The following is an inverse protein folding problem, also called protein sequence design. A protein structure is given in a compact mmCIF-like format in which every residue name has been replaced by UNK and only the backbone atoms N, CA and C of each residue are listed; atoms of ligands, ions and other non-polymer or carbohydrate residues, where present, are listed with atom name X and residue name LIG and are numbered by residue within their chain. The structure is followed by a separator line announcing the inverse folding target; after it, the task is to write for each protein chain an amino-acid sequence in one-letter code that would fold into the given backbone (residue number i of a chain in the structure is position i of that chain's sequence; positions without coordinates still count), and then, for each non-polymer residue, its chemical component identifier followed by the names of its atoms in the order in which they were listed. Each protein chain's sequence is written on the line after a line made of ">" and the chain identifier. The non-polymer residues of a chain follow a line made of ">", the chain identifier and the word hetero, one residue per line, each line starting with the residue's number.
data_IF_026432196029
#
_entry.id   IF_026432196029
#
_cell.length_a   1.000
_cell.length_b   1.000
_cell.length_c   1.000
_cell.angle_alpha   90.00
_cell.angle_beta   90.00
_cell.angle_gamma   90.00
#
_symmetry.space_group_name_H-M   'P 1'
#
loop_
_entity.id
_entity.type
_entity.pdbx_description
1 polymer ?
#
# COMPACT_ATOMS: atom_id res chain seq x y z
N UNK A 1 -59.38 1.83 -7.91
CA UNK A 1 -59.91 2.99 -7.19
C UNK A 1 -60.62 2.43 -5.95
N UNK A 2 -60.33 3.07 -4.84
CA UNK A 2 -60.47 2.68 -3.75
C UNK A 2 -61.32 4.18 -3.46
N UNK A 3 -62.87 3.36 -2.98
CA UNK A 3 -64.00 4.15 -2.30
C UNK A 3 -63.69 4.72 -1.15
N UNK A 4 -63.62 6.13 -0.98
CA UNK A 4 -63.18 6.41 0.58
C UNK A 4 -64.63 7.38 1.24
N UNK A 5 -65.29 7.95 -0.38
CA UNK A 5 -66.60 8.24 0.92
C UNK A 5 -67.62 9.47 0.11
N UNK A 6 -68.48 9.65 -0.31
CA UNK A 6 -69.82 10.32 -1.08
C UNK A 6 -68.92 9.98 -2.40
N UNK A 7 -68.21 10.49 -3.00
CA UNK A 7 -68.21 10.73 -4.68
C UNK A 7 -66.44 11.04 -4.53
N UNK A 8 -65.91 10.45 -3.65
CA UNK A 8 -64.63 10.81 -3.56
C UNK A 8 -64.05 9.36 -3.61
N UNK A 9 -62.84 8.41 -4.60
CA UNK A 9 -61.91 7.64 -4.73
C UNK A 9 -60.60 8.05 -4.90
N UNK A 10 -60.02 7.35 -4.31
CA UNK A 10 -58.38 7.51 -4.33
C UNK A 10 -57.79 6.31 -4.98
N UNK A 11 -56.70 6.05 -5.20
CA UNK A 11 -55.73 5.39 -5.72
C UNK A 11 -54.04 5.56 -5.72
N UNK A 12 -53.35 5.43 -4.85
CA UNK A 12 -51.83 5.67 -4.50
C UNK A 12 -51.08 4.37 -5.95
N UNK A 13 -50.34 5.40 -6.44
CA UNK A 13 -49.43 4.56 -7.55
C UNK A 13 -47.79 4.39 -7.16
N UNK A 14 -47.12 3.45 -7.08
CA UNK A 14 -46.15 3.58 -6.82
C UNK A 14 -44.84 3.06 -7.79
N UNK A 15 -44.15 4.25 -8.01
CA UNK A 15 -43.25 3.68 -9.32
C UNK A 15 -41.89 3.18 -9.19
N UNK A 16 -41.54 2.49 -9.84
CA UNK A 16 -40.09 1.97 -9.80
C UNK A 16 -39.27 2.72 -9.90
N UNK A 17 -37.73 2.20 -10.11
CA UNK A 17 -36.98 2.82 -10.29
C UNK A 17 -36.26 3.37 -11.88
N UNK A 18 -37.42 4.19 -12.73
CA UNK A 18 -37.04 4.66 -13.91
C UNK A 18 -37.36 5.79 -14.11
N UNK A 19 -36.68 6.48 -15.18
CA UNK A 19 -37.10 7.77 -15.68
C UNK A 19 -38.10 8.11 -16.98
N UNK A 20 -38.77 6.89 -16.77
CA UNK A 20 -39.97 6.48 -18.01
C UNK A 20 -41.26 7.66 -17.73
N UNK A 21 -41.57 8.20 -18.75
CA UNK A 21 -42.76 9.60 -17.87
C UNK A 21 -44.10 8.57 -17.78
N UNK A 22 -44.34 8.54 -16.59
CA UNK A 22 -45.95 8.49 -16.20
C UNK A 22 -47.09 8.55 -16.89
N UNK A 23 -47.89 7.99 -17.41
CA UNK A 23 -49.07 8.51 -18.41
C UNK A 23 -49.90 7.83 -17.75
N UNK A 24 -51.31 8.99 -17.36
CA UNK A 24 -52.84 7.76 -16.50
C UNK A 24 -53.94 9.15 -17.29
N UNK A 25 -54.80 8.12 -17.24
CA UNK A 25 -55.98 9.07 -17.40
C UNK A 25 -57.02 8.18 -16.24
N UNK A 26 -58.12 8.78 -15.80
CA UNK A 26 -58.84 8.27 -15.13
C UNK A 26 -60.21 8.09 -15.51
N UNK A 27 -61.53 7.57 -15.49
CA UNK A 27 -62.54 6.76 -15.98
C UNK A 27 -62.96 6.66 -14.77
N UNK A 28 -64.79 6.71 -15.23
CA UNK A 28 -66.08 6.68 -14.29
C UNK A 28 -66.71 5.91 -15.30
N UNK A 29 -67.26 4.91 -14.57
CA UNK A 29 -68.93 3.71 -15.04
C UNK A 29 -69.77 4.94 -14.50
N UNK A 30 -71.29 4.81 -14.57
CA UNK A 30 -72.52 4.97 -13.82
C UNK A 30 -73.25 3.65 -13.82
N UNK A 31 -74.07 3.60 -12.62
CA UNK A 31 -74.90 1.94 -12.96
C UNK A 31 -75.42 1.46 -13.84
N UNK A 32 -75.48 2.50 -15.37
CA UNK A 32 -76.08 1.99 -16.31
C UNK A 32 -75.11 1.94 -17.85
N UNK A 33 -74.01 1.77 -16.70
CA UNK A 33 -72.35 1.43 -17.81
C UNK A 33 -71.97 2.72 -18.58
N UNK A 34 -72.57 3.89 -18.70
CA UNK A 34 -72.15 4.73 -19.32
C UNK A 34 -70.57 5.27 -18.99
N UNK A 35 -69.71 5.60 -20.01
CA UNK A 35 -68.52 5.98 -19.46
C UNK A 35 -68.14 7.23 -19.50
N UNK A 36 -67.09 7.71 -18.71
CA UNK A 36 -66.84 9.15 -18.68
C UNK A 36 -65.35 8.93 -18.85
N UNK A 37 -64.33 9.61 -19.18
CA UNK A 37 -62.74 9.54 -19.18
C UNK A 37 -62.13 11.29 -19.00
N UNK A 38 -61.58 11.63 -18.26
CA UNK A 38 -60.44 12.69 -18.52
C UNK A 38 -59.45 12.43 -19.55
N UNK A 39 -58.72 13.33 -19.96
CA UNK A 39 -57.36 13.48 -20.82
C UNK A 39 -56.54 12.24 -20.20
N UNK A 40 -55.45 12.39 -21.31
CA UNK A 40 -54.72 12.01 -20.69
C UNK A 40 -53.73 13.09 -19.80
N UNK A 41 -52.99 12.31 -18.40
CA UNK A 41 -51.65 13.13 -17.97
C UNK A 41 -50.71 12.59 -17.83
N UNK A 42 -49.42 13.49 -18.20
CA UNK A 42 -48.12 12.96 -18.51
C UNK A 42 -47.22 13.61 -17.14
N UNK A 43 -46.67 12.84 -16.41
CA UNK A 43 -45.76 12.67 -15.67
C UNK A 43 -44.66 12.42 -15.56
N UNK A 44 -43.52 13.42 -15.70
CA UNK A 44 -41.90 13.05 -15.83
C UNK A 44 -41.56 12.80 -14.33
N UNK A 45 -41.00 11.94 -14.66
CA UNK A 45 -40.46 11.11 -13.53
C UNK A 45 -38.91 11.66 -13.01
N UNK A 46 -38.17 12.24 -12.09
CA UNK A 46 -36.95 12.91 -12.28
C UNK A 46 -36.71 11.47 -10.62
N UNK A 47 -35.65 11.28 -11.13
CA UNK A 47 -34.40 10.27 -10.09
C UNK A 47 -34.03 11.21 -8.96
N UNK A 48 -34.28 11.15 -7.82
CA UNK A 48 -34.03 11.74 -6.48
C UNK A 48 -32.92 11.37 -5.36
N UNK A 49 -32.92 9.93 -5.46
CA UNK A 49 -31.71 9.15 -4.90
C UNK A 49 -30.63 9.27 -5.23
N UNK A 50 -29.47 9.13 -3.55
CA UNK A 50 -28.19 9.60 -4.34
C UNK A 50 -27.73 8.18 -4.19
N UNK A 51 -26.20 8.18 -5.25
CA UNK A 51 -25.55 6.99 -5.06
C UNK A 51 -25.02 6.94 -3.90
N UNK A 52 -24.60 5.19 -3.76
CA UNK A 52 -24.47 4.69 -2.00
C UNK A 52 -22.78 4.29 -2.65
N UNK A 53 -22.02 4.67 -1.52
CA UNK A 53 -20.54 4.36 -1.54
C UNK A 53 -19.93 3.63 -0.43
N UNK A 54 -19.77 2.20 -0.81
CA UNK A 54 -19.38 1.34 0.19
C UNK A 54 -17.91 0.64 -0.07
N UNK A 55 -17.70 -0.17 1.05
CA UNK A 55 -16.26 -0.98 0.66
C UNK A 55 -15.36 -0.42 0.32
N UNK A 56 -15.27 1.46 1.09
CA UNK A 56 -13.52 1.40 0.92
C UNK A 56 -12.78 0.79 1.82
N UNK A 57 -11.70 0.80 0.47
CA UNK A 57 -10.00 0.44 1.27
C UNK A 57 -8.90 0.89 0.17
N UNK A 58 -7.69 0.67 0.75
CA UNK A 58 -6.58 0.63 0.10
C UNK A 58 -5.57 -0.31 0.39
N UNK A 59 -4.85 -0.63 -0.22
CA UNK A 59 -3.86 -1.80 -0.61
C UNK A 59 -2.84 -1.44 1.00
N UNK A 60 -2.33 -0.48 1.76
CA UNK A 60 -1.17 -0.14 2.34
C UNK A 60 -1.80 1.01 2.84
N UNK A 61 -1.73 1.63 4.43
CA UNK A 61 -1.87 3.42 5.08
C UNK A 61 -0.56 3.83 5.05
N UNK A 62 0.64 2.76 4.98
CA UNK A 62 1.68 3.24 4.54
C UNK A 62 2.45 2.68 3.75
N UNK A 63 3.11 3.69 3.02
CA UNK A 63 3.94 3.15 1.73
C UNK A 63 5.13 4.23 1.44
N UNK A 64 6.44 3.39 1.09
CA UNK A 64 7.59 3.94 0.31
C UNK A 64 7.20 4.96 -0.93
N UNK A 65 8.46 6.29 -0.52
CA UNK A 65 8.32 6.98 -1.97
C UNK A 65 8.01 6.10 -2.93
N UNK A 66 7.50 6.84 -4.33
CA UNK A 66 7.41 5.90 -5.37
C UNK A 66 6.97 4.78 -5.69
N UNK A 67 6.54 4.16 -4.50
CA UNK A 67 5.92 2.64 -4.58
C UNK A 67 4.17 3.27 -4.76
N UNK A 68 2.89 2.21 -5.08
CA UNK A 68 1.93 2.12 -5.63
C UNK A 68 0.59 1.50 -4.70
N UNK A 69 0.02 2.75 -4.49
CA UNK A 69 -1.32 2.70 -3.95
C UNK A 69 -2.37 2.57 -4.26
N UNK A 70 -3.39 1.29 -4.12
CA UNK A 70 -4.46 0.82 -4.86
C UNK A 70 -5.27 1.38 -3.76
N UNK A 71 -6.01 2.27 -4.03
CA UNK A 71 -7.62 2.84 -3.61
C UNK A 71 -8.72 2.19 -3.95
N UNK A 72 -9.20 1.59 -3.85
CA UNK A 72 -10.92 0.63 -3.68
C UNK A 72 -12.35 1.34 -3.41
N UNK A 73 -13.17 1.41 -3.91
CA UNK A 73 -14.83 1.12 -3.24
C UNK A 73 -15.81 0.61 -4.42
N UNK A 74 -16.78 0.13 -3.95
CA UNK A 74 -18.00 -0.21 -4.33
C UNK A 74 -19.07 1.27 -4.74
N UNK A 75 -19.47 1.19 -5.78
CA UNK A 75 -20.51 2.24 -6.05
C UNK A 75 -21.99 1.98 -6.88
N UNK A 76 -22.66 2.08 -6.13
CA UNK A 76 -24.18 1.63 -7.11
C UNK A 76 -25.27 3.06 -6.57
N UNK A 77 -26.03 2.76 -7.34
CA UNK A 77 -27.00 4.07 -7.62
C UNK A 77 -28.28 2.70 -7.87
N UNK A 78 -29.90 3.38 -8.01
CA UNK A 78 -31.06 2.99 -8.51
C UNK A 78 -31.36 2.90 -10.44
N UNK A 79 -30.70 3.88 -10.49
CA UNK A 79 -30.59 4.26 -12.15
C UNK A 79 -29.30 4.26 -12.68
N UNK A 80 -28.30 4.68 -11.89
CA UNK A 80 -27.24 4.05 -12.61
C UNK A 80 -26.13 5.14 -12.33
N UNK A 81 -24.81 4.77 -12.13
CA UNK A 81 -23.61 5.86 -12.26
C UNK A 81 -23.31 6.66 -13.09
N UNK A 82 -22.33 8.08 -13.41
CA UNK A 82 -21.91 8.83 -14.02
C UNK A 82 -20.87 8.58 -13.81
N UNK A 83 -20.49 9.13 -12.86
CA UNK A 83 -18.49 8.95 -12.72
C UNK A 83 -18.86 8.69 -10.95
N UNK A 84 -17.25 8.02 -10.78
CA UNK A 84 -16.77 7.94 -9.31
C UNK A 84 -15.41 8.98 -9.42
N UNK A 85 -14.91 9.74 -8.52
CA UNK A 85 -14.05 10.41 -8.72
C UNK A 85 -13.72 10.67 -7.14
N UNK A 86 -12.06 10.30 -6.80
CA UNK A 86 -11.13 10.39 -5.59
C UNK A 86 -10.49 12.35 -5.61
N UNK A 87 -10.44 12.51 -4.75
CA UNK A 87 -9.94 14.01 -4.21
C UNK A 87 -8.62 13.54 -3.24
N UNK A 88 -7.40 14.20 -3.63
CA UNK A 88 -6.74 13.67 -3.08
C UNK A 88 -5.83 15.23 -2.42
N UNK A 89 -5.50 15.15 -0.92
CA UNK A 89 -4.69 16.10 -0.88
C UNK A 89 -3.59 15.76 -0.45
N UNK A 90 -2.53 16.50 -0.29
CA UNK A 90 -0.93 16.15 -0.56
C UNK A 90 -0.45 17.02 0.64
N UNK A 91 0.96 16.47 0.96
CA UNK A 91 1.35 17.31 2.16
C UNK A 91 1.57 18.47 1.77
N UNK A 92 2.17 19.01 0.85
CA UNK A 92 2.08 20.57 0.47
C UNK A 92 0.73 21.41 0.52
N UNK A 93 -0.20 20.59 0.95
CA UNK A 93 -1.73 21.40 1.31
C UNK A 93 -2.04 21.67 -0.43
N UNK A 94 -1.69 20.72 -1.41
CA UNK A 94 -2.17 20.91 -3.17
C UNK A 94 -3.25 19.66 -2.74
N UNK A 95 -3.93 19.82 -3.82
CA UNK A 95 -5.04 18.51 -4.16
C UNK A 95 -4.90 18.05 -5.41
N UNK A 96 -5.33 16.92 -5.73
CA UNK A 96 -5.89 16.78 -7.11
C UNK A 96 -7.33 15.94 -7.54
N UNK A 97 -8.34 16.01 -8.43
CA UNK A 97 -9.09 15.53 -8.46
C UNK A 97 -9.05 14.58 -9.61
N UNK A 98 -9.30 13.47 -9.42
CA UNK A 98 -8.88 11.99 -10.06
C UNK A 98 -10.01 11.37 -10.13
N UNK A 99 -10.01 10.27 -11.48
CA UNK A 99 -11.14 9.62 -11.78
C UNK A 99 -10.93 8.16 -11.44
N UNK A 100 -11.64 7.99 -11.02
CA UNK A 100 -11.63 6.24 -10.62
C UNK A 100 -11.76 5.35 -11.89
N UNK A 101 -11.31 3.97 -12.15
CA UNK A 101 -11.39 3.08 -12.97
C UNK A 101 -12.61 2.46 -12.34
N UNK A 102 -13.67 2.31 -13.41
CA UNK A 102 -14.33 0.70 -13.31
C UNK A 102 -14.38 -0.24 -13.89
N UNK A 103 -14.03 -1.58 -12.87
CA UNK A 103 -13.56 -2.83 -13.71
C UNK A 103 -14.75 -3.98 -13.34
N UNK A 104 -16.39 -3.53 -13.00
CA UNK A 104 -17.51 -5.01 -12.86
C UNK A 104 -17.52 -4.59 -11.56
N UNK A 105 -18.51 -5.33 -11.45
CA UNK A 105 -19.25 -5.46 -9.43
C UNK A 105 -19.31 -4.61 -8.82
N UNK A 106 -19.70 -3.46 -9.26
CA UNK A 106 -19.78 -2.04 -9.20
C UNK A 106 -18.52 -1.39 -8.49
N UNK A 107 -16.70 -1.99 -8.66
CA UNK A 107 -15.69 -1.97 -8.21
C UNK A 107 -15.59 -0.86 -8.96
N UNK A 108 -14.93 -0.07 -8.53
CA UNK A 108 -13.56 0.86 -8.66
C UNK A 108 -12.48 1.29 -8.20
N UNK A 109 -11.15 1.60 -8.75
CA UNK A 109 -9.88 1.88 -8.69
C UNK A 109 -9.30 2.77 -9.01
N UNK A 110 -8.39 3.09 -7.95
CA UNK A 110 -7.48 4.34 -8.16
C UNK A 110 -6.00 3.78 -8.04
N UNK A 111 -5.02 3.43 -9.06
CA UNK A 111 -3.55 2.93 -8.79
C UNK A 111 -2.74 3.50 -9.39
N UNK A 112 -2.02 4.14 -8.40
CA UNK A 112 -0.80 5.45 -9.03
C UNK A 112 0.43 5.56 -7.61
N UNK A 113 1.30 5.55 -7.75
CA UNK A 113 2.75 6.11 -6.87
C UNK A 113 2.83 7.64 -6.44
N UNK A 114 3.81 8.52 -5.41
CA UNK A 114 3.12 9.24 -4.85
C UNK A 114 4.96 9.47 -4.61
N UNK A 115 5.37 10.70 -5.06
CA UNK A 115 7.10 11.28 -4.48
C UNK A 115 7.26 11.95 -3.83
N UNK A 116 6.46 12.43 -3.00
CA UNK A 116 6.33 13.44 -2.05
C UNK A 116 5.84 12.89 -0.59
N UNK A 117 7.46 13.01 0.37
CA UNK A 117 7.30 12.31 1.54
C UNK A 117 6.08 13.34 2.40
N UNK A 118 5.06 11.94 2.95
CA UNK A 118 4.29 13.15 4.46
C UNK A 118 2.62 12.16 4.25
N UNK A 119 2.05 13.34 4.69
CA UNK A 119 0.67 12.60 5.19
C UNK A 119 -0.46 13.06 4.08
N UNK A 120 -1.09 12.37 3.63
CA UNK A 120 -2.09 12.21 2.41
C UNK A 120 -3.11 12.16 3.02
N UNK A 121 -4.63 12.60 2.39
CA UNK A 121 -5.63 12.26 2.88
C UNK A 121 -6.57 12.26 1.83
N UNK A 122 -7.69 11.86 1.47
CA UNK A 122 -8.29 11.53 0.35
C UNK A 122 -10.41 11.35 0.58
N UNK A 123 -11.11 11.86 -0.38
CA UNK A 123 -12.36 11.14 -0.06
C UNK A 123 -12.96 11.14 -1.02
N UNK A 124 -13.70 10.30 -1.52
CA UNK A 124 -14.37 9.63 -2.77
C UNK A 124 -15.21 10.41 -2.94
N UNK A 125 -15.46 10.74 -4.50
CA UNK A 125 -17.07 11.17 -4.65
C UNK A 125 -18.04 10.34 -5.73
N UNK A 126 -19.34 9.72 -5.61
CA UNK A 126 -19.89 9.09 -6.65
C UNK A 126 -21.18 10.64 -7.18
N UNK A 127 -21.39 10.58 -8.49
CA UNK A 127 -22.54 10.73 -9.20
C UNK A 127 -23.30 10.29 -10.01
N UNK A 128 -24.51 10.15 -10.15
CA UNK A 128 -25.17 9.16 -10.75
C UNK A 128 -25.85 10.11 -12.03
N UNK A 129 -26.20 9.49 -12.73
CA UNK A 129 -26.44 9.54 -14.40
C UNK A 129 -28.34 10.64 -14.36
N UNK A 130 -28.42 10.88 -13.15
CA UNK A 130 -29.54 11.93 -12.57
C UNK A 130 -28.99 13.22 -11.88
N UNK A 131 -27.93 13.58 -11.88
CA UNK A 131 -26.88 14.31 -10.91
C UNK A 131 -26.83 14.51 -9.75
N UNK A 132 -27.51 13.62 -8.68
CA UNK A 132 -27.22 13.57 -7.61
C UNK A 132 -25.83 13.21 -7.02
N UNK A 133 -25.61 13.44 -5.77
CA UNK A 133 -23.87 13.21 -5.52
C UNK A 133 -24.27 12.98 -3.82
N UNK A 134 -23.15 11.73 -3.89
CA UNK A 134 -22.57 11.53 -2.41
C UNK A 134 -21.32 11.32 -2.16
N UNK A 135 -20.69 11.22 -0.87
CA UNK A 135 -19.24 11.61 -0.75
C UNK A 135 -19.30 10.66 0.49
N UNK A 136 -17.85 10.28 0.23
CA UNK A 136 -17.06 9.59 1.85
C UNK A 136 -16.64 10.30 2.73
N UNK A 137 -16.47 9.58 4.03
CA UNK A 137 -15.78 10.26 4.94
C UNK A 137 -13.81 10.45 4.67
N UNK A 138 -12.93 11.28 5.42
CA UNK A 138 -11.85 11.73 4.65
C UNK A 138 -11.26 10.12 5.38
N UNK A 139 -10.34 9.78 4.49
CA UNK A 139 -9.36 8.50 4.83
C UNK A 139 -8.13 8.96 4.56
N UNK A 140 -6.66 8.08 5.23
CA UNK A 140 -5.22 8.99 5.56
C UNK A 140 -4.52 7.98 4.85
N UNK A 141 -3.45 8.31 4.17
CA UNK A 141 -2.10 7.44 4.64
C UNK A 141 -0.67 8.21 4.52
N UNK A 142 -0.02 8.02 4.40
CA UNK A 142 1.04 8.51 4.79
C UNK A 142 2.46 7.57 3.77
N UNK A 143 3.30 8.49 3.12
CA UNK A 143 4.29 8.22 1.95
C UNK A 143 5.67 8.10 2.97
N UNK A 144 6.30 7.64 3.01
CA UNK A 144 7.55 7.51 3.81
C UNK A 144 8.84 7.49 3.46
N UNK A 145 9.81 7.85 3.69
CA UNK A 145 11.22 7.67 2.76
C UNK A 145 11.74 6.13 2.71
N UNK A 146 12.08 5.50 1.46
CA UNK A 146 12.66 4.54 1.32
C UNK A 146 14.07 4.18 1.73
N UNK A 147 14.44 3.02 2.68
CA UNK A 147 15.54 2.65 2.99
C UNK A 147 16.31 1.90 2.71
N UNK A 148 17.09 1.70 2.05
CA UNK A 148 18.03 1.19 1.31
C UNK A 148 18.64 0.14 2.43
N UNK A 149 18.46 -1.21 2.20
CA UNK A 149 19.32 -2.50 2.44
C UNK A 149 20.75 -1.71 2.89
N UNK A 150 21.13 -2.45 4.36
CA UNK A 150 22.42 -1.56 4.38
C UNK A 150 22.66 -3.24 5.85
N UNK A 151 24.09 -3.42 5.27
CA UNK A 151 25.33 -4.34 5.80
C UNK A 151 26.30 -3.76 6.56
N UNK A 152 26.39 -4.32 7.90
CA UNK A 152 27.66 -3.67 7.92
C UNK A 152 28.56 -5.17 8.49
N UNK A 153 30.15 -4.62 8.67
CA UNK A 153 31.00 -5.50 9.31
C UNK A 153 30.88 -4.95 11.09
N UNK A 154 30.06 -5.69 11.99
CA UNK A 154 30.49 -5.15 13.40
C UNK A 154 32.11 -5.67 13.99
N UNK A 155 32.06 -6.56 13.46
CA UNK A 155 33.41 -7.40 13.64
C UNK A 155 34.23 -8.09 12.74
N UNK A 156 35.59 -8.29 12.75
CA UNK A 156 36.87 -6.61 13.25
C UNK A 156 36.44 -5.71 13.12
N UNK A 157 36.62 -4.51 13.96
CA UNK A 157 36.18 -3.16 13.43
C UNK A 157 37.51 -2.50 12.87
N UNK A 158 38.03 -1.35 12.13
CA UNK A 158 38.86 -0.79 11.79
C UNK A 158 39.78 -0.18 12.53
N UNK A 159 41.18 -0.31 12.18
CA UNK A 159 41.98 0.51 13.11
C UNK A 159 42.02 -0.28 14.74
N UNK A 160 41.58 -1.58 14.60
CA UNK A 160 42.01 -2.18 16.04
C UNK A 160 42.68 -3.39 15.91
N UNK A 161 43.35 -4.20 17.17
CA UNK A 161 43.68 -4.94 17.70
C UNK A 161 43.04 -6.07 17.92
N UNK A 162 43.22 -7.05 17.69
CA UNK A 162 42.32 -8.23 18.09
C UNK A 162 43.35 -9.60 18.65
N UNK A 163 42.89 -10.47 19.81
CA UNK A 163 44.38 -11.34 20.04
C UNK A 163 43.00 -12.12 21.01
N UNK A 164 42.93 -13.16 20.05
CA UNK A 164 42.33 -14.67 20.69
C UNK A 164 40.94 -14.14 20.62
N UNK A 165 40.02 -13.47 19.86
CA UNK A 165 39.24 -12.61 19.26
C UNK A 165 38.62 -11.06 20.13
N UNK A 166 39.34 -11.14 21.47
CA UNK A 166 39.23 -9.74 21.97
C UNK A 166 39.66 -8.66 21.28
N UNK A 167 39.27 -7.64 21.23
CA UNK A 167 39.23 -5.88 21.03
C UNK A 167 40.21 -5.93 22.13
N UNK A 168 41.41 -4.92 22.19
CA UNK A 168 42.27 -4.48 22.40
C UNK A 168 42.20 -2.96 22.33
N UNK A 169 41.78 -2.42 23.59
CA UNK A 169 40.87 -0.99 23.40
C UNK A 169 41.44 0.47 23.43
N UNK A 170 43.10 -0.22 24.13
CA UNK A 170 44.13 1.03 23.63
C UNK A 170 45.03 1.22 22.68
N UNK A 171 45.35 -0.01 21.95
CA UNK A 171 45.98 0.24 20.48
C UNK A 171 45.24 0.43 19.37
N UNK A 172 45.28 1.62 18.35
CA UNK A 172 44.48 1.57 17.28
C UNK A 172 45.66 1.71 16.42
N UNK A 173 45.88 0.81 15.72
CA UNK A 173 46.71 0.45 14.67
C UNK A 173 46.44 1.30 13.50
N UNK A 174 47.40 1.73 12.23
CA UNK A 174 47.03 2.21 10.93
C UNK A 174 46.24 1.27 10.15
N UNK A 175 46.11 -0.16 10.65
CA UNK A 175 45.26 -1.04 9.78
C UNK A 175 44.93 -2.07 11.01
N UNK A 176 43.49 -2.85 10.59
CA UNK A 176 43.02 -4.03 11.80
C UNK A 176 44.08 -4.90 11.80
N UNK A 177 44.35 -5.85 12.90
CA UNK A 177 45.44 -6.69 13.40
C UNK A 177 44.74 -7.73 14.12
N UNK A 178 44.77 -8.92 13.80
CA UNK A 178 44.00 -10.21 14.54
C UNK A 178 45.09 -11.12 14.59
N UNK A 179 45.17 -11.20 15.80
CA UNK A 179 46.27 -12.28 16.50
C UNK A 179 45.37 -13.73 16.87
N UNK A 180 45.58 -14.69 16.26
CA UNK A 180 44.44 -15.99 16.40
C UNK A 180 43.03 -16.12 15.62
N UNK A 181 42.14 -16.95 15.95
CA UNK A 181 41.02 -16.97 15.41
C UNK A 181 39.67 -15.47 16.16
N UNK A 182 39.02 -15.16 15.24
CA UNK A 182 37.91 -14.74 15.44
C UNK A 182 36.88 -14.77 15.19
N UNK A 183 35.63 -14.75 15.40
CA UNK A 183 34.32 -14.27 15.19
C UNK A 183 34.20 -12.88 14.35
N UNK A 184 34.10 -13.17 13.08
CA UNK A 184 33.24 -12.10 12.29
C UNK A 184 31.84 -11.94 12.45
N UNK A 185 31.71 -10.65 12.68
CA UNK A 185 30.08 -10.58 13.06
C UNK A 185 29.76 -9.45 11.98
N UNK A 186 28.76 -9.45 11.71
CA UNK A 186 27.85 -8.42 10.47
C UNK A 186 26.25 -8.18 11.25
N UNK A 187 26.08 -7.17 11.30
CA UNK A 187 25.16 -6.55 11.53
C UNK A 187 24.41 -6.08 9.88
N UNK A 188 22.70 -5.95 9.76
CA UNK A 188 22.12 -5.89 8.83
C UNK A 188 20.82 -4.95 9.36
N UNK A 189 20.78 -4.03 8.15
CA UNK A 189 19.58 -2.77 8.93
C UNK A 189 18.64 -2.61 7.64
N UNK A 190 17.31 -2.18 7.91
CA UNK A 190 16.58 -1.75 6.70
C UNK A 190 15.99 -3.07 6.02
N UNK A 191 16.03 -4.30 6.45
CA UNK A 191 15.65 -5.67 5.73
C UNK A 191 14.09 -5.35 5.46
N UNK A 192 13.64 -5.84 4.42
CA UNK A 192 12.18 -5.82 3.77
C UNK A 192 12.22 -7.89 3.56
N UNK A 193 11.35 -8.49 5.06
CA UNK A 193 11.22 -9.68 5.26
C UNK A 193 12.21 -10.40 5.60
N UNK A 194 12.66 -11.32 4.95
CA UNK A 194 13.97 -12.65 5.74
C UNK A 194 15.19 -12.23 4.87
N UNK A 195 16.27 -12.36 5.18
CA UNK A 195 17.66 -12.32 4.83
C UNK A 195 18.67 -13.36 4.55
N UNK A 196 19.33 -13.06 3.63
CA UNK A 196 20.32 -13.83 3.78
C UNK A 196 21.79 -13.34 3.48
N UNK A 197 22.97 -13.30 4.51
CA UNK A 197 24.34 -12.83 4.42
C UNK A 197 25.55 -14.00 4.42
N UNK A 198 26.45 -13.55 3.31
CA UNK A 198 26.78 -14.29 2.57
C UNK A 198 28.52 -13.65 3.17
N UNK A 199 29.27 -14.19 3.26
CA UNK A 199 30.74 -14.40 4.05
C UNK A 199 31.72 -14.87 2.83
N UNK A 200 32.65 -13.87 2.70
CA UNK A 200 34.13 -14.11 1.86
C UNK A 200 34.48 -13.96 2.44
N UNK A 201 36.02 -14.57 2.50
CA UNK A 201 37.42 -14.59 2.82
C UNK A 201 37.94 -14.40 1.30
N UNK A 202 38.76 -12.95 1.06
CA UNK A 202 39.81 -13.46 0.08
C UNK A 202 39.08 -13.12 -1.82
N UNK A 203 37.86 -13.49 -1.41
CA UNK A 203 37.14 -13.74 -2.58
C UNK A 203 36.47 -15.05 -2.57
N UNK A 204 36.58 -15.96 -1.65
CA UNK A 204 35.95 -17.25 -1.33
C UNK A 204 34.93 -17.44 -0.47
N UNK A 205 34.12 -17.55 -0.84
CA UNK A 205 32.52 -17.67 -0.12
C UNK A 205 32.67 -18.89 0.67
N UNK A 206 32.57 -18.35 2.01
CA UNK A 206 33.11 -19.22 3.39
C UNK A 206 31.63 -20.13 4.10
N UNK A 207 30.33 -18.96 3.98
CA UNK A 207 29.46 -19.30 4.64
C UNK A 207 28.24 -18.55 3.79
N UNK A 208 26.92 -18.99 4.01
CA UNK A 208 25.74 -18.51 3.87
C UNK A 208 25.09 -18.90 5.40
N UNK A 209 24.38 -17.48 5.71
CA UNK A 209 23.62 -17.77 6.93
C UNK A 209 22.26 -16.58 6.78
N UNK A 210 21.14 -17.62 7.01
CA UNK A 210 19.51 -17.21 7.59
C UNK A 210 19.48 -16.39 8.56
N UNK A 211 19.94 -17.23 9.59
CA UNK A 211 19.78 -16.81 10.82
C UNK A 211 20.68 -15.74 12.12
N UNK A 212 20.00 -14.67 12.10
CA UNK A 212 20.67 -13.66 13.62
C UNK A 212 21.01 -14.23 14.70
N UNK A 213 22.21 -13.96 15.04
CA UNK A 213 23.02 -13.37 14.88
C UNK A 213 24.40 -13.44 13.66
N UNK A 214 24.53 -13.17 12.51
CA UNK A 214 25.52 -13.40 11.50
C UNK A 214 26.45 -13.74 11.80
N UNK A 215 27.08 -14.82 12.12
CA UNK A 215 28.55 -15.09 12.05
C UNK A 215 29.09 -16.19 11.44
N UNK A 216 30.36 -15.80 11.51
CA UNK A 216 31.71 -16.37 10.55
C UNK A 216 32.62 -16.61 11.51
N UNK A 217 33.26 -17.81 11.88
CA UNK A 217 34.94 -17.82 12.54
C UNK A 217 35.68 -17.98 11.15
N UNK A 218 37.00 -17.27 11.44
CA UNK A 218 37.95 -16.80 10.82
C UNK A 218 39.04 -17.63 11.83
N UNK A 219 39.27 -18.95 10.98
CA UNK A 219 40.34 -19.79 11.72
C UNK A 219 41.21 -20.58 10.64
N UNK A 220 41.81 -19.97 10.10
CA UNK A 220 42.82 -19.82 9.19
C UNK A 220 44.68 -19.54 9.52
N UNK A 221 45.35 -20.75 9.38
CA UNK A 221 46.93 -20.43 9.11
C UNK A 221 47.29 -19.64 8.36
N UNK A 222 47.78 -18.10 8.72
CA UNK A 222 48.62 -17.14 8.51
C UNK A 222 49.81 -16.48 9.04
N UNK A 223 50.74 -16.01 8.41
CA UNK A 223 51.40 -15.31 8.49
C UNK A 223 51.53 -13.30 8.36
N UNK A 224 50.85 -12.84 9.17
CA UNK A 224 51.52 -11.19 8.80
C UNK A 224 50.09 -11.06 7.45
N UNK A 225 50.08 -11.78 6.94
CA UNK A 225 49.51 -11.34 5.38
C UNK A 225 47.83 -10.75 5.55
N UNK A 226 47.71 -9.70 4.58
CA UNK A 226 46.81 -8.69 4.38
C UNK A 226 45.44 -9.85 4.10
N UNK A 227 44.44 -10.11 4.68
CA UNK A 227 43.31 -10.74 4.46
C UNK A 227 42.26 -9.72 4.10
N UNK A 228 41.18 -10.23 3.28
CA UNK A 228 39.77 -9.20 3.06
C UNK A 228 38.39 -9.99 3.35
N UNK A 229 37.72 -9.23 4.26
CA UNK A 229 37.05 -9.81 4.44
C UNK A 229 35.56 -9.31 3.42
N UNK A 230 34.48 -9.89 3.49
CA UNK A 230 33.73 -9.11 2.32
C UNK A 230 32.15 -9.83 3.09
N UNK A 231 31.61 -8.93 3.02
CA UNK A 231 29.92 -9.22 3.69
C UNK A 231 29.26 -8.80 2.61
N UNK A 232 28.00 -9.78 2.24
CA UNK A 232 26.73 -9.50 1.12
C UNK A 232 25.66 -10.15 1.59
N UNK A 233 24.54 -9.01 1.96
CA UNK A 233 23.56 -8.90 1.99
C UNK A 233 22.79 -9.51 1.27
N UNK A 234 21.56 -10.00 0.99
CA UNK A 234 20.52 -9.98 0.11
C UNK A 234 18.87 -10.27 0.99
N UNK A 235 18.20 -9.95 0.85
CA UNK A 235 16.54 -9.59 1.18
C UNK A 235 15.94 -10.64 0.04
N UNK A 236 14.36 -10.80 0.34
CA UNK A 236 13.28 -11.62 -0.12
C UNK A 236 12.67 -10.45 -1.45
N UNK A 237 13.17 -9.38 -1.08
CA UNK A 237 12.63 -8.11 -2.39
C UNK A 237 13.87 -8.16 -3.59
N UNK A 238 14.90 -8.40 -3.15
CA UNK A 238 16.22 -8.66 -4.15
C UNK A 238 17.08 -7.68 -4.00
N UNK A 239 17.00 -6.74 -2.87
CA UNK A 239 18.05 -5.19 -2.22
C UNK A 239 19.18 -6.02 -2.35
N UNK A 240 20.39 -5.72 -2.07
CA UNK A 240 21.67 -6.03 -2.21
C UNK A 240 22.36 -4.91 -1.58
N UNK A 241 23.26 -5.57 -0.53
CA UNK A 241 23.78 -4.42 0.25
C UNK A 241 25.00 -5.22 0.49
N UNK A 242 26.15 -4.49 0.28
CA UNK A 242 27.71 -5.04 0.85
C UNK A 242 28.58 -4.30 1.54
N UNK A 243 29.72 -4.82 2.46
CA UNK A 243 30.55 -3.94 3.34
C UNK A 243 31.82 -5.05 3.57
N UNK A 244 32.97 -4.34 3.23
CA UNK A 244 34.27 -5.23 3.52
C UNK A 244 35.01 -4.34 3.82
N UNK A 245 36.13 -4.87 4.94
CA UNK A 245 36.81 -4.86 5.69
C UNK A 245 38.32 -5.29 5.48
N UNK A 246 39.83 -4.87 5.53
CA UNK A 246 41.04 -5.48 5.12
C UNK A 246 41.96 -5.36 6.73
N UNK A 247 42.51 -6.18 7.12
CA UNK A 247 43.15 -6.71 8.41
C UNK A 247 44.27 -7.64 7.86
N UNK A 248 45.21 -7.47 8.75
CA UNK A 248 46.62 -8.49 8.61
C UNK A 248 45.97 -9.73 9.97
N UNK A 249 46.27 -10.97 9.58
CA UNK A 249 45.96 -12.14 10.17
C UNK A 249 47.25 -12.63 10.52
N UNK A 250 47.67 -13.04 11.83
CA UNK A 250 48.55 -13.89 12.54
C UNK A 250 47.85 -15.20 12.93
N UNK A 251 48.08 -16.00 12.54
CA UNK A 251 47.17 -17.54 13.14
C UNK A 251 48.27 -18.50 12.95
N UNK A 252 48.45 -19.34 14.26
CA UNK A 252 49.63 -20.30 14.01
C UNK A 252 47.95 -21.65 13.45
N UNK A 253 47.06 -21.67 13.49
CA UNK A 253 46.28 -23.13 13.24
C UNK A 253 46.75 -23.49 14.21
N UNK A 254 46.74 -23.52 15.75
CA UNK A 254 47.32 -24.95 16.71
C UNK A 254 46.14 -24.81 17.94
N UNK A 255 45.67 -25.59 17.99
CA UNK A 255 44.80 -25.55 19.22
C UNK A 255 45.61 -26.78 19.86
#
# INVERSE_FOLDING_TARGET
>A
MDHVSGSYWEKTIIIENTLDTLHYFISAVDVYNNWNSTSVYNITILDNDKPTILDVSMSTPIQEVDGYINITCKANDNIGIDEVKINISYPDGSYRNLSMSFVGDYLYFLYQNYTEIGNYSFRIFAKDTSGNWNETNIYNFTIVEQKELEVSIIKPKERSLYILGHLIKFIHPRTTIVIGDIDAEALVENETGDVTVEFYLDGDLKVIDDTPPYVYTIDIFSLWKKHTLKVVARDVSGDVAEDSITFRLINLGIL
#
